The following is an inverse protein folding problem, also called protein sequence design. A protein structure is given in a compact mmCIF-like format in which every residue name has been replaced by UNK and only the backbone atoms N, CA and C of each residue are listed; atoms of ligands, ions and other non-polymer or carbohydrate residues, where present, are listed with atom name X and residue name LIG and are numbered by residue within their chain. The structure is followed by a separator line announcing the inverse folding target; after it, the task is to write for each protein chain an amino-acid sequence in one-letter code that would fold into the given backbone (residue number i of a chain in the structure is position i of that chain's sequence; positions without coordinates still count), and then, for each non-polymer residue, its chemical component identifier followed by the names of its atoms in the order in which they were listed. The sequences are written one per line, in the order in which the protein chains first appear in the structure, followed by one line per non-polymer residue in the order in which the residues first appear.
data_IF_329970045320
#
_entry.id   IF_329970045320
#
_cell.length_a   1.000
_cell.length_b   1.000
_cell.length_c   1.000
_cell.angle_alpha   90.00
_cell.angle_beta   90.00
_cell.angle_gamma   90.00
#
_symmetry.space_group_name_H-M   'P 1'
#
loop_
_entity.id
_entity.type
_entity.pdbx_description
1 polymer ?
#
# COMPACT_ATOMS: atom_id res chain seq x y z
N UNK A 1 24.49 0.28 -11.90
CA UNK A 1 24.12 -0.49 -11.16
C UNK A 1 24.75 -1.23 -10.20
N UNK A 2 25.69 -1.80 -10.84
CA UNK A 2 26.77 -2.94 -9.88
C UNK A 2 28.24 -1.69 -9.31
N UNK A 3 28.45 -0.43 -10.04
CA UNK A 3 28.92 0.65 -9.36
C UNK A 3 28.46 1.37 -8.04
N UNK A 4 26.90 1.39 -7.94
CA UNK A 4 26.36 1.50 -6.88
C UNK A 4 26.37 0.94 -5.51
N UNK A 5 26.48 -0.34 -5.59
CA UNK A 5 26.84 -1.62 -4.95
C UNK A 5 27.91 -1.83 -4.50
N UNK A 6 28.68 -1.10 -4.96
CA UNK A 6 30.43 -1.36 -4.48
C UNK A 6 30.78 -0.20 -4.16
N UNK A 7 29.80 1.14 -3.77
CA UNK A 7 30.01 2.15 -2.80
C UNK A 7 30.49 1.98 -1.74
N UNK A 8 31.03 2.15 -0.58
CA UNK A 8 30.84 1.62 0.54
C UNK A 8 29.73 1.92 1.67
N UNK A 9 29.50 3.33 1.30
CA UNK A 9 28.31 3.61 2.32
C UNK A 9 27.15 2.65 1.93
N UNK A 10 26.90 2.41 0.58
CA UNK A 10 25.48 1.00 0.13
C UNK A 10 26.26 -0.12 0.62
N UNK A 11 26.95 -1.05 0.65
CA UNK A 11 27.50 -2.11 1.37
C UNK A 11 27.44 -1.49 3.00
N UNK A 12 27.63 -0.46 3.31
CA UNK A 12 26.93 -0.34 5.30
C UNK A 12 25.66 -0.07 5.49
N UNK A 13 25.24 0.07 3.89
CA UNK A 13 23.64 0.47 4.62
C UNK A 13 22.53 -1.22 4.34
N UNK A 14 23.61 -1.87 3.35
CA UNK A 14 23.58 -3.50 3.37
C UNK A 14 23.39 -4.51 4.50
N UNK A 15 24.51 -4.04 5.37
CA UNK A 15 24.98 -4.68 6.61
C UNK A 15 24.08 -3.57 7.52
N UNK A 16 23.72 -2.63 7.83
CA UNK A 16 22.60 -1.95 8.73
C UNK A 16 21.16 -2.95 8.25
N UNK A 17 20.90 -2.87 7.53
CA UNK A 17 19.19 -3.98 7.45
C UNK A 17 19.16 -4.83 7.45
N UNK A 18 20.72 -5.94 7.14
CA UNK A 18 20.73 -6.78 7.80
C UNK A 18 20.79 -7.11 9.17
N UNK A 19 21.36 -6.45 9.50
CA UNK A 19 20.97 -6.36 11.14
C UNK A 19 19.99 -5.71 11.90
N UNK A 20 19.14 -4.79 11.21
CA UNK A 20 17.81 -4.55 11.64
C UNK A 20 16.79 -5.15 11.18
N UNK A 21 16.96 -6.66 10.79
CA UNK A 21 15.87 -7.77 10.39
C UNK A 21 14.83 -7.71 11.50
N UNK A 22 15.78 -8.38 12.18
CA UNK A 22 14.64 -9.01 14.16
C UNK A 22 14.07 -7.58 14.17
N UNK A 23 14.34 -6.36 14.27
CA UNK A 23 13.36 -5.06 14.11
C UNK A 23 12.24 -4.80 13.19
N UNK A 24 12.69 -5.04 12.28
CA UNK A 24 11.77 -5.02 10.95
C UNK A 24 10.56 -6.26 11.14
N UNK A 25 11.26 -7.30 10.96
CA UNK A 25 10.18 -8.35 11.48
C UNK A 25 8.93 -7.82 12.47
N UNK A 26 9.75 -7.64 13.70
CA UNK A 26 9.00 -7.17 14.72
C UNK A 26 8.04 -5.91 14.53
N UNK A 27 8.35 -4.97 13.55
CA UNK A 27 7.47 -3.94 13.11
C UNK A 27 6.29 -4.59 11.98
N UNK A 28 6.73 -5.25 11.63
CA UNK A 28 5.27 -6.19 10.43
C UNK A 28 5.40 -6.90 11.12
N UNK A 29 5.15 -7.94 12.37
CA UNK A 29 4.10 -8.55 13.05
C UNK A 29 3.26 -7.27 13.86
N UNK A 30 3.76 -6.31 14.49
CA UNK A 30 3.24 -5.32 15.16
C UNK A 30 1.63 -5.15 13.86
N UNK A 31 2.37 -4.31 13.06
CA UNK A 31 1.68 -3.56 11.89
C UNK A 31 0.50 -4.21 11.23
N UNK A 32 0.71 -5.64 11.26
CA UNK A 32 -0.42 -6.61 10.54
C UNK A 32 -1.46 -7.04 11.23
N UNK A 33 -1.15 -6.81 12.78
CA UNK A 33 -2.35 -7.09 13.56
C UNK A 33 -3.63 -6.13 13.53
N UNK A 34 -2.85 -4.83 13.42
CA UNK A 34 -4.06 -3.58 13.24
C UNK A 34 -4.81 -3.77 11.85
N UNK A 35 -6.02 -3.74 12.22
CA UNK A 35 -6.99 -3.92 10.86
C UNK A 35 -6.79 -2.65 9.87
N UNK A 36 -6.61 -3.04 8.52
CA UNK A 36 -7.04 -1.70 7.67
C UNK A 36 -8.11 -2.12 6.70
N UNK A 37 -8.95 -2.37 6.94
CA UNK A 37 -9.99 -2.39 5.50
C UNK A 37 -9.96 -1.29 4.75
N UNK A 38 -9.66 -1.43 3.36
CA UNK A 38 -9.59 -0.37 2.56
C UNK A 38 -10.68 0.94 2.84
N UNK A 39 -10.44 1.94 3.21
CA UNK A 39 -11.32 3.16 3.56
C UNK A 39 -11.54 3.13 5.05
N UNK A 40 -10.96 2.36 5.57
CA UNK A 40 -10.75 1.80 7.67
C UNK A 40 -9.39 2.12 7.91
N UNK A 41 -8.37 2.62 7.26
CA UNK A 41 -6.67 2.37 7.46
C UNK A 41 -6.28 3.41 8.91
N UNK A 42 -7.34 4.50 9.21
CA UNK A 42 -6.78 4.84 10.40
C UNK A 42 -5.88 4.87 11.31
N UNK A 43 -6.35 3.78 12.15
CA UNK A 43 -5.44 2.97 13.25
C UNK A 43 -3.90 2.27 12.97
N UNK A 44 -4.30 1.89 11.65
CA UNK A 44 -3.10 1.76 11.11
C UNK A 44 -1.81 3.12 10.75
N UNK A 45 -2.67 3.63 10.16
CA UNK A 45 -1.72 5.02 9.40
C UNK A 45 -1.32 5.88 10.78
N UNK A 46 -2.05 5.93 11.70
CA UNK A 46 -1.36 6.32 12.91
C UNK A 46 0.03 5.81 13.42
N UNK A 47 -0.30 4.40 13.48
CA UNK A 47 0.97 3.74 13.97
C UNK A 47 2.34 3.90 13.00
N UNK A 48 1.98 4.08 11.62
CA UNK A 48 2.99 4.51 10.33
C UNK A 48 3.55 5.50 10.96
N UNK A 49 2.67 6.70 11.60
CA UNK A 49 3.36 7.94 11.06
C UNK A 49 4.11 8.13 12.85
N UNK A 50 3.57 7.33 14.04
CA UNK A 50 4.39 7.60 14.71
C UNK A 50 5.91 6.79 14.50
N UNK A 51 5.89 5.64 13.88
CA UNK A 51 7.38 5.15 14.01
C UNK A 51 8.11 6.12 12.54
N UNK A 52 7.64 6.82 11.80
CA UNK A 52 8.12 7.38 10.84
C UNK A 52 9.07 8.78 11.88
N UNK A 53 7.91 9.53 12.61
CA UNK A 53 8.29 10.65 13.89
C UNK A 53 9.79 9.47 14.75
N UNK A 54 9.30 8.68 15.15
CA UNK A 54 10.13 8.06 15.92
C UNK A 54 12.10 7.36 15.18
N UNK A 55 11.41 7.43 13.94
CA UNK A 55 12.45 6.99 12.61
C UNK A 55 13.49 8.90 12.41
N UNK A 56 12.88 9.78 12.84
CA UNK A 56 13.24 10.98 13.02
C UNK A 56 13.31 11.54 11.28
N UNK A 57 11.73 10.94 10.79
CA UNK A 57 12.17 11.62 9.20
C UNK A 57 11.27 13.58 8.96
N UNK A 58 12.08 14.25 8.50
CA UNK A 58 11.44 15.38 8.17
C UNK A 58 9.76 15.47 7.77
N UNK A 59 8.84 16.45 8.09
CA UNK A 59 7.75 16.75 7.41
C UNK A 59 6.65 15.48 7.38
N UNK A 60 6.80 14.83 8.58
CA UNK A 60 5.73 13.61 9.15
C UNK A 60 4.78 14.08 9.10
N UNK A 61 3.64 13.38 8.60
CA UNK A 61 2.15 14.18 8.66
C UNK A 61 1.28 12.94 7.73
N UNK A 62 0.07 13.18 8.04
CA UNK A 62 -1.22 12.31 7.13
C UNK A 62 -1.87 13.44 6.38
N UNK A 63 -2.07 13.01 5.59
CA UNK A 63 -3.27 13.93 4.21
C UNK A 63 -4.57 13.63 4.97
N UNK A 64 -5.41 14.54 4.04
CA UNK A 64 -6.92 14.59 4.13
C UNK A 64 -8.06 13.54 3.78
N UNK A 65 -6.46 12.65 2.72
CA UNK A 65 -7.53 10.92 2.70
C UNK A 65 -6.84 9.74 2.74
N UNK A 66 -5.31 10.19 4.51
CA UNK A 66 -5.25 9.29 5.38
C UNK A 66 -3.81 8.88 4.83
N UNK A 67 -3.34 9.03 3.49
CA UNK A 67 -1.87 8.90 3.76
C UNK A 67 -1.05 9.56 4.32
N UNK A 68 0.17 8.94 4.58
CA UNK A 68 1.46 8.94 5.27
C UNK A 68 2.28 9.25 4.96
N UNK A 69 2.86 10.71 4.91
CA UNK A 69 4.27 11.03 4.49
C UNK A 69 5.41 10.58 5.73
N UNK A 70 6.48 10.96 5.25
CA UNK A 70 7.83 11.35 6.10
C UNK A 70 8.74 11.49 5.23
N UNK A 71 9.80 11.97 4.94
CA UNK A 71 10.90 12.70 4.01
C UNK A 71 12.16 13.11 4.46
N UNK A 72 12.97 11.96 3.70
CA UNK A 72 15.04 12.36 3.92
C UNK A 72 14.96 13.82 3.26
N UNK A 73 15.83 14.70 3.75
CA UNK A 73 15.52 16.00 3.00
C UNK A 73 16.89 15.63 2.36
N UNK A 74 17.26 16.10 0.97
CA UNK A 74 18.50 16.27 0.07
C UNK A 74 18.83 17.65 -0.10
N UNK A 75 19.87 17.50 -0.80
CA UNK A 75 20.49 18.94 -0.87
C UNK A 75 19.88 20.12 -1.48
N UNK A 76 18.42 19.64 -1.80
CA UNK A 76 17.59 20.49 -3.07
C UNK A 76 18.06 20.71 -4.00
N UNK A 77 18.73 19.76 -4.73
CA UNK A 77 19.45 19.87 -6.46
C UNK A 77 19.22 18.86 -7.03
N UNK A 78 18.21 17.81 -6.65
CA UNK A 78 18.00 16.67 -7.61
C UNK A 78 16.70 16.55 -7.84
N UNK A 79 16.17 15.07 -8.16
CA UNK A 79 14.70 15.37 -8.56
C UNK A 79 14.38 14.55 -7.00
N UNK A 80 13.17 14.90 -6.82
CA UNK A 80 12.01 14.41 -5.43
C UNK A 80 11.55 12.72 -5.69
N UNK A 81 11.86 11.87 -4.76
CA UNK A 81 11.56 10.32 -5.42
C UNK A 81 10.31 10.10 -4.35
N UNK A 82 9.75 9.46 -4.68
CA UNK A 82 8.83 8.84 -3.64
C UNK A 82 8.95 7.93 -3.81
N UNK A 83 8.79 6.80 -2.34
CA UNK A 83 8.95 5.55 -2.14
C UNK A 83 7.74 5.32 -1.53
N UNK A 84 6.23 4.24 -2.15
CA UNK A 84 5.27 4.54 -1.61
C UNK A 84 5.40 2.53 -0.85
N UNK A 85 4.07 2.32 -0.35
CA UNK A 85 3.64 0.95 0.14
C UNK A 85 2.28 1.41 -0.10
N UNK A 86 1.13 0.69 0.89
CA UNK A 86 -0.12 0.80 0.84
C UNK A 86 -0.44 0.08 2.01
N UNK A 87 -1.17 1.29 2.77
CA UNK A 87 -1.72 0.31 4.20
C UNK A 87 -2.91 -0.42 4.08
N UNK A 88 -3.46 -0.67 3.21
CA UNK A 88 -4.94 -1.30 3.43
C UNK A 88 -4.70 -2.78 3.12
N UNK A 89 -5.84 -3.70 3.10
CA UNK A 89 -5.81 -4.83 2.90
C UNK A 89 -7.67 -5.11 2.56
N UNK A 90 -7.07 -6.33 1.58
CA UNK A 90 -9.35 -7.12 0.98
C UNK A 90 -9.66 -7.21 2.44
N UNK A 91 -9.02 -7.55 3.55
CA UNK A 91 -10.05 -8.60 4.58
C UNK A 91 -10.47 -7.64 5.45
N UNK A 92 -11.89 -7.66 5.58
CA UNK A 92 -12.91 -6.83 5.94
C UNK A 92 -12.37 -6.66 7.67
N UNK A 93 -13.22 -5.77 8.19
CA UNK A 93 -13.34 -5.45 9.88
C UNK A 93 -13.46 -6.76 10.57
N UNK A 94 -12.86 -7.08 11.65
CA UNK A 94 -13.60 -8.77 12.50
C UNK A 94 -12.90 -9.41 11.92
N UNK A 95 -11.94 -9.86 10.99
CA UNK A 95 -11.32 -10.81 10.15
C UNK A 95 -9.96 -10.81 11.34
N UNK A 96 -10.10 -12.26 11.37
CA UNK A 96 -9.10 -12.88 12.58
C UNK A 96 -7.32 -12.61 12.12
N UNK A 97 -6.84 -11.66 12.52
CA UNK A 97 -5.50 -11.26 12.62
C UNK A 97 -4.36 -12.27 13.10
N UNK A 98 -4.47 -13.19 14.18
CA UNK A 98 -3.37 -14.22 14.71
C UNK A 98 -2.48 -15.02 14.27
N UNK A 99 -1.48 -14.26 14.37
CA UNK A 99 -0.19 -14.54 13.65
C UNK A 99 0.04 -16.17 14.31
N UNK A 100 0.43 -16.99 12.85
CA UNK A 100 0.23 -18.70 12.64
C UNK A 100 2.19 -18.33 12.90
N UNK A 101 3.38 -19.04 13.32
CA UNK A 101 4.35 -18.81 13.15
C UNK A 101 4.71 -20.70 13.35
N UNK A 102 5.31 -21.32 12.07
CA UNK A 102 6.08 -22.47 11.79
C UNK A 102 7.44 -22.82 11.30
N UNK A 103 8.09 -22.30 12.12
CA UNK A 103 9.67 -22.62 12.09
C UNK A 103 10.04 -21.17 11.30
N UNK A 104 10.54 -20.56 10.20
CA UNK A 104 10.78 -19.75 9.88
C UNK A 104 9.82 -18.69 8.77
N UNK A 105 8.66 -19.64 8.88
CA UNK A 105 7.19 -19.04 8.14
C UNK A 105 6.31 -18.12 9.10
N UNK A 106 5.62 -17.04 8.19
CA UNK A 106 4.97 -16.43 9.53
C UNK A 106 4.00 -16.25 8.68
N UNK A 107 2.49 -16.26 9.18
CA UNK A 107 1.16 -16.60 8.48
C UNK A 107 0.07 -15.64 9.07
N UNK A 108 -0.36 -14.64 8.18
CA UNK A 108 -1.63 -13.91 8.84
C UNK A 108 -2.48 -13.23 7.81
N UNK A 109 -3.38 -13.01 7.84
CA UNK A 109 -4.27 -11.77 6.60
C UNK A 109 -3.30 -10.62 6.41
N UNK A 110 -2.97 -10.15 5.09
CA UNK A 110 -1.96 -9.20 4.50
C UNK A 110 -1.03 -8.88 5.04
N UNK A 111 -0.34 -9.77 5.55
CA UNK A 111 1.15 -9.89 6.31
C UNK A 111 2.09 -9.79 5.01
N UNK A 112 1.68 -9.91 3.75
CA UNK A 112 2.66 -10.13 3.01
C UNK A 112 1.91 -8.93 1.86
N UNK A 113 0.55 -8.55 1.51
CA UNK A 113 0.60 -7.64 0.76
C UNK A 113 -0.82 -6.87 1.62
N UNK A 114 -0.36 -5.38 1.81
CA UNK A 114 1.29 -4.79 1.50
C UNK A 114 1.92 -4.46 3.25
N UNK A 115 1.40 -5.02 4.22
CA UNK A 115 1.92 -4.74 5.63
C UNK A 115 3.72 -4.79 5.20
N UNK A 116 4.19 -6.11 4.96
CA UNK A 116 5.64 -6.40 4.67
C UNK A 116 6.37 -5.01 4.15
N UNK A 117 6.17 -4.78 3.15
CA UNK A 117 6.59 -3.47 1.98
C UNK A 117 6.43 -1.99 3.12
N UNK A 118 5.19 -1.90 3.96
CA UNK A 118 5.38 -0.86 4.97
C UNK A 118 6.56 -1.21 5.59
N UNK A 119 6.90 -2.28 6.48
CA UNK A 119 7.82 -2.57 7.34
C UNK A 119 9.73 -2.51 6.62
N UNK A 120 9.55 -2.86 5.32
CA UNK A 120 10.73 -2.38 4.52
C UNK A 120 11.05 -1.13 4.15
N UNK A 121 10.04 -0.41 4.01
CA UNK A 121 10.27 1.22 2.98
C UNK A 121 10.75 1.80 4.74
N UNK A 122 10.25 1.59 6.43
CA UNK A 122 10.75 1.91 7.44
C UNK A 122 12.40 1.28 7.67
N UNK A 123 12.32 0.03 7.46
CA UNK A 123 13.47 -0.01 7.47
C UNK A 123 14.30 0.79 6.24
N UNK A 124 13.88 0.72 5.36
CA UNK A 124 15.02 1.88 4.35
C UNK A 124 15.03 3.44 5.42
N UNK A 125 14.33 3.68 5.56
CA UNK A 125 14.09 5.02 6.27
C UNK A 125 15.34 5.11 7.80
N UNK A 126 15.03 3.83 8.28
CA UNK A 126 16.28 3.52 9.47
C UNK A 126 17.57 3.55 8.92
N UNK A 127 18.02 2.74 7.71
CA UNK A 127 19.46 2.34 7.74
C UNK A 127 19.95 4.14 7.12
N UNK A 128 18.70 4.86 6.50
CA UNK A 128 19.24 6.22 5.63
C UNK A 128 19.60 6.91 6.51
N UNK A 129 18.74 7.37 7.54
CA UNK A 129 18.91 7.88 8.83
C UNK A 129 20.02 7.92 9.77
N UNK A 130 20.60 6.54 9.81
CA UNK A 130 21.13 6.26 10.82
C UNK A 130 22.53 6.11 10.10
N UNK A 131 22.72 6.52 8.78
CA UNK A 131 24.24 6.48 8.40
C UNK A 131 23.96 7.62 7.66
N UNK A 132 23.23 8.64 7.75
CA UNK A 132 23.60 10.06 7.24
C UNK A 132 23.72 9.87 5.48
N UNK A 133 22.57 9.01 5.41
CA UNK A 133 22.30 8.87 3.44
C UNK A 133 21.26 9.85 3.01
N UNK A 134 21.85 10.55 2.44
CA UNK A 134 20.70 11.74 1.44
C UNK A 134 21.10 11.70 -0.04
N UNK A 135 20.23 11.92 -0.96
CA UNK A 135 20.55 12.52 -2.06
C UNK A 135 20.98 13.94 -2.25
N UNK A 136 20.94 14.56 -3.62
CA UNK A 136 20.47 15.51 -4.25
C UNK A 136 18.89 16.29 -4.16
N UNK A 137 18.47 15.10 -3.96
CA UNK A 137 16.63 15.92 -4.00
C UNK A 137 16.08 15.19 -3.23
N UNK A 138 14.82 15.24 -2.33
CA UNK A 138 14.25 14.94 -1.36
C UNK A 138 13.51 13.47 -1.42
N UNK A 139 13.85 12.18 -0.57
CA UNK A 139 13.50 11.56 -0.59
C UNK A 139 11.92 11.16 0.30
N UNK A 140 10.93 11.10 -0.26
CA UNK A 140 9.91 10.80 0.57
C UNK A 140 8.98 9.45 0.78
N UNK A 141 8.66 8.85 1.85
CA UNK A 141 8.63 7.71 2.24
C UNK A 141 7.25 7.99 2.58
N UNK A 142 6.20 7.06 1.88
CA UNK A 142 4.36 7.29 1.70
C UNK A 142 4.32 5.89 1.96
N UNK A 143 2.91 6.14 3.26
CA UNK A 143 2.28 4.90 3.38
C UNK A 143 0.76 5.34 2.72
N UNK A 144 0.41 4.75 1.56
CA UNK A 144 -0.87 5.21 0.46
C UNK A 144 -1.84 4.03 1.32
N UNK A 145 -2.96 5.09 1.11
CA UNK A 145 -4.34 4.24 1.42
C UNK A 145 -5.09 3.88 0.12
N UNK A 146 -6.14 2.84 0.21
CA UNK A 146 -7.36 2.35 -0.62
C UNK A 146 -6.42 2.08 -2.10
N UNK A 147 -5.54 1.27 -2.21
CA UNK A 147 -5.29 0.77 -3.16
C UNK A 147 -6.15 -0.47 -3.50
N UNK A 148 -6.71 -1.09 -2.29
CA UNK A 148 -7.26 -2.32 -2.62
C UNK A 148 -8.67 -2.01 -3.04
N UNK A 149 -8.78 -3.47 -3.83
CA UNK A 149 -10.91 -3.48 -4.08
C UNK A 149 -11.25 -2.54 -4.76
N UNK A 150 -12.31 -1.61 -3.93
CA UNK A 150 -13.28 -0.97 -4.45
C UNK A 150 -12.20 0.43 -3.72
N UNK A 151 -11.20 0.61 -3.51
CA UNK A 151 -10.48 1.68 -2.59
C UNK A 151 -10.04 2.77 -4.15
N UNK A 152 -10.27 2.42 -5.21
CA UNK A 152 -9.61 2.84 -6.63
C UNK A 152 -8.47 3.41 -6.46
N UNK A 153 -7.86 3.42 -5.85
CA UNK A 153 -5.88 4.12 -5.67
C UNK A 153 -6.48 5.77 -5.59
N UNK A 154 -7.01 5.82 -4.46
CA UNK A 154 -7.80 7.07 -3.53
C UNK A 154 -6.96 8.05 -3.46
N UNK A 155 -5.66 7.17 -2.64
CA UNK A 155 -4.37 7.40 -1.90
C UNK A 155 -3.73 8.24 -2.69
N UNK A 156 -3.17 7.57 -3.76
CA UNK A 156 -2.05 7.97 -5.02
C UNK A 156 -3.21 8.82 -5.70
N UNK A 157 -4.27 8.45 -6.28
CA UNK A 157 -5.10 9.61 -7.10
C UNK A 157 -5.21 11.07 -6.64
N UNK A 158 -4.63 10.93 -5.24
CA UNK A 158 -5.12 12.18 -4.43
C UNK A 158 -3.60 12.98 -4.68
N UNK A 159 -2.68 12.11 -3.81
CA UNK A 159 -0.96 12.70 -4.02
C UNK A 159 -0.59 13.44 -5.42
N UNK A 160 -1.59 13.03 -6.91
CA UNK A 160 -1.08 13.05 -7.93
C UNK A 160 -1.98 13.82 -8.59
N UNK A 161 -3.00 14.25 -7.40
CA UNK A 161 -3.69 15.82 -7.74
C UNK A 161 -2.54 16.75 -8.15
N UNK A 162 -1.80 17.19 -7.04
CA UNK A 162 -0.03 17.83 -7.48
C UNK A 162 0.73 16.85 -8.71
N UNK A 163 1.14 17.64 -9.46
CA UNK A 163 1.54 16.79 -11.06
C UNK A 163 2.96 16.82 -10.20
N UNK A 164 3.35 18.16 -9.63
CA UNK A 164 4.46 18.15 -9.36
C UNK A 164 4.98 17.25 -7.80
N UNK A 165 3.98 16.67 -7.15
CA UNK A 165 4.13 16.05 -5.74
C UNK A 165 5.72 15.14 -5.83
N UNK A 166 6.21 14.80 -7.18
CA UNK A 166 7.34 13.79 -6.99
C UNK A 166 7.65 13.99 -8.38
N UNK A 167 9.06 13.84 -8.65
CA UNK A 167 9.50 13.73 -10.36
C UNK A 167 9.29 12.00 -10.55
N UNK A 168 9.90 11.17 -9.58
CA UNK A 168 9.90 9.79 -9.16
C UNK A 168 9.19 9.17 -8.25
N UNK A 169 8.09 7.71 -8.57
CA UNK A 169 7.70 7.28 -7.77
C UNK A 169 7.87 5.88 -8.09
N UNK A 170 7.91 5.07 -6.85
CA UNK A 170 8.61 3.70 -6.87
C UNK A 170 7.60 3.34 -5.95
N UNK A 171 6.59 2.37 -5.92
CA UNK A 171 5.88 1.47 -5.40
C UNK A 171 6.28 -0.15 -4.74
N UNK A 172 6.52 -0.36 -3.41
CA UNK A 172 6.76 -1.63 -3.13
C UNK A 172 5.64 -2.43 -3.01
N UNK A 173 5.46 -3.45 -3.38
CA UNK A 173 4.14 -4.34 -3.32
C UNK A 173 5.03 -5.78 -4.01
N UNK A 174 3.92 -6.75 -3.42
CA UNK A 174 3.83 -8.11 -3.67
C UNK A 174 4.34 -8.82 -4.96
N UNK A 175 5.65 -8.31 -5.53
CA UNK A 175 6.86 -8.87 -6.55
C UNK A 175 7.40 -9.77 -6.54
N UNK A 176 7.62 -10.55 -7.35
CA UNK A 176 8.59 -11.74 -7.51
C UNK A 176 10.29 -11.01 -7.46
N UNK A 177 11.02 -11.23 -5.77
CA UNK A 177 12.66 -10.29 -5.80
C UNK A 177 12.79 -10.70 -7.01
N UNK A 178 13.68 -9.44 -7.16
CA UNK A 178 14.05 -8.95 -8.60
C UNK A 178 13.72 -8.40 -9.44
N UNK A 179 11.69 -8.40 -9.60
CA UNK A 179 11.31 -7.81 -10.29
C UNK A 179 11.09 -6.06 -10.80
N UNK A 180 11.21 -5.71 -11.73
CA UNK A 180 10.79 -4.25 -11.60
C UNK A 180 9.47 -4.10 -12.75
N UNK A 181 8.57 -3.87 -12.26
CA UNK A 181 6.98 -3.59 -13.24
C UNK A 181 7.48 -1.97 -13.37
N UNK A 182 7.29 -1.77 -15.18
CA UNK A 182 7.45 -0.38 -15.68
C UNK A 182 5.96 0.06 -16.66
N UNK A 183 5.50 -1.24 -16.50
CA UNK A 183 4.27 -0.98 -17.21
C UNK A 183 2.64 -1.41 -17.06
N UNK A 184 1.92 -0.65 -16.40
CA UNK A 184 0.82 -0.97 -15.77
C UNK A 184 -0.72 -1.50 -16.91
N UNK A 185 -1.33 -2.16 -16.51
CA UNK A 185 -2.53 -2.26 -16.95
C UNK A 185 -3.79 -1.07 -16.53
N UNK A 186 -3.94 -0.31 -17.13
CA UNK A 186 -5.32 0.26 -16.19
C UNK A 186 -6.91 -0.37 -16.49
N UNK A 187 -7.83 -0.04 -15.32
CA UNK A 187 -8.87 -0.43 -14.87
C UNK A 187 -9.96 0.25 -14.51
N UNK A 188 -11.25 0.19 -15.11
CA UNK A 188 -12.33 0.36 -15.02
C UNK A 188 -13.32 0.14 -14.09
N UNK A 189 -14.23 0.08 -12.90
CA UNK A 189 -14.86 -1.10 -12.23
C UNK A 189 -16.17 -0.22 -12.10
N UNK A 190 -17.31 -1.09 -12.01
CA UNK A 190 -18.76 -0.42 -12.57
C UNK A 190 -19.28 -1.03 -10.89
N UNK A 191 -20.15 -1.14 -10.60
CA UNK A 191 -21.19 -1.30 -9.45
C UNK A 191 -22.48 -1.37 -10.27
N UNK A 192 -23.31 -2.23 -11.04
CA UNK A 192 -24.49 -2.28 -11.76
C UNK A 192 -25.49 -2.99 -10.68
N UNK A 193 -26.53 -2.03 -10.09
CA UNK A 193 -27.63 -2.52 -9.79
C UNK A 193 -28.82 -2.70 -10.10
N UNK A 194 -29.07 -4.16 -10.24
CA UNK A 194 -30.53 -4.13 -11.16
C UNK A 194 -31.58 -4.34 -9.74
N UNK A 195 -32.69 -3.52 -10.32
CA UNK A 195 -33.80 -3.61 -9.15
C UNK A 195 -34.91 -3.75 -10.04
N UNK A 196 -36.34 -4.39 -9.11
CA UNK A 196 -37.52 -4.40 -9.91
C UNK A 196 -38.46 -4.32 -8.65
N UNK A 197 -40.02 -4.52 -8.81
CA UNK A 197 -40.83 -4.09 -7.73
C UNK A 197 -40.96 -4.91 -6.75
N UNK A 198 -40.78 -6.20 -7.03
CA UNK A 198 -40.91 -7.18 -6.22
C UNK A 198 -42.24 -8.10 -6.74
N UNK A 199 -42.87 -9.07 -5.92
CA UNK A 199 -44.01 -9.53 -5.77
C UNK A 199 -44.23 -10.74 -5.18
N UNK A 200 -45.35 -11.03 -5.44
CA UNK A 200 -46.01 -12.55 -5.03
C UNK A 200 -45.53 -13.97 -6.40
N UNK A 201 -44.83 -14.60 -5.65
CA UNK A 201 -44.61 -15.53 -7.24
C UNK A 201 -45.65 -15.78 -7.95
N UNK A 202 -47.16 -16.33 -7.28
CA UNK A 202 -47.85 -16.98 -8.23
C UNK A 202 -49.42 -15.19 -8.48
N UNK A 203 -49.39 -14.52 -7.69
CA UNK A 203 -50.51 -13.46 -7.81
C UNK A 203 -49.99 -12.24 -8.77
N UNK A 204 -48.10 -12.17 -8.73
CA UNK A 204 -47.70 -11.20 -9.36
C UNK A 204 -46.92 -11.86 -10.35
N UNK A 205 -47.03 -12.66 -10.94
CA UNK A 205 -46.78 -13.60 -11.90
C UNK A 205 -46.53 -12.58 -13.16
N UNK A 206 -45.38 -12.49 -13.71
CA UNK A 206 -44.82 -11.70 -15.13
C UNK A 206 -44.21 -10.25 -15.19
N UNK A 207 -44.37 -10.16 -13.36
CA UNK A 207 -43.51 -8.93 -13.33
C UNK A 207 -42.04 -8.50 -13.70
N UNK A 208 -41.49 -7.58 -14.30
CA UNK A 208 -39.91 -7.70 -14.66
C UNK A 208 -39.23 -8.14 -13.24
N UNK A 209 -38.58 -9.14 -13.55
CA UNK A 209 -37.44 -10.14 -12.72
C UNK A 209 -36.25 -9.35 -12.78
N UNK A 210 -35.23 -8.58 -11.97
CA UNK A 210 -34.20 -8.18 -11.94
C UNK A 210 -33.06 -9.41 -11.89
N UNK A 211 -33.32 -10.34 -11.42
CA UNK A 211 -31.98 -11.65 -12.04
C UNK A 211 -32.26 -12.02 -13.32
N UNK A 212 -33.38 -12.04 -13.73
CA UNK A 212 -33.55 -12.41 -15.61
C UNK A 212 -32.26 -11.46 -16.28
N UNK A 213 -32.74 -9.89 -15.44
CA UNK A 213 -32.19 -8.78 -16.47
C UNK A 213 -30.94 -8.28 -16.55
N UNK A 214 -30.30 -9.24 -14.94
CA UNK A 214 -28.96 -9.36 -14.89
C UNK A 214 -28.45 -10.18 -15.60
N UNK A 215 -29.28 -11.20 -15.83
CA UNK A 215 -28.33 -12.70 -16.48
C UNK A 215 -28.08 -12.49 -18.06
N UNK A 216 -29.05 -11.51 -18.19
CA UNK A 216 -28.95 -11.00 -19.85
C UNK A 216 -27.65 -10.02 -20.19
N UNK A 217 -27.55 -9.19 -18.97
CA UNK A 217 -26.33 -8.29 -18.83
C UNK A 217 -25.42 -8.81 -18.81
N UNK A 218 -24.94 -9.93 -18.38
CA UNK A 218 -24.01 -10.43 -18.12
C UNK A 218 -23.45 -11.29 -19.39
N UNK A 219 -24.25 -12.22 -19.91
CA UNK A 219 -24.73 -12.69 -20.96
C UNK A 219 -23.28 -11.57 -22.24
N UNK A 220 -24.39 -10.34 -22.10
CA UNK A 220 -24.02 -9.75 -23.34
C UNK A 220 -22.55 -9.31 -23.46
N UNK A 221 -22.01 -8.98 -21.62
CA UNK A 221 -20.72 -8.32 -21.20
C UNK A 221 -19.86 -9.29 -21.61
N UNK A 222 -19.88 -10.88 -21.45
CA UNK A 222 -19.24 -12.19 -21.61
C UNK A 222 -18.81 -11.93 -23.25
N UNK A 223 -19.44 -11.51 -24.24
CA UNK A 223 -19.40 -11.68 -25.74
C UNK A 223 -18.55 -10.78 -26.29
N UNK A 224 -18.08 -9.72 -24.87
CA UNK A 224 -17.23 -8.87 -25.23
C UNK A 224 -15.74 -8.74 -25.33
#
# INVERSE_FOLDING_TARGET
MEQLKNMEIIRKAFAYLKEDDDRTLKELLELVQIPAPSGFEQDRAVCIMDKMERIGLDNVGMDRVGNVFGTIKGTGKGPVVMIAAHTDTVFPQGTDLTIKKEGTRYTCPGINDDTRAIAEILSVARAMKALDIHGEGDIIFCANVCEEGLGDLKGVKYIFRDPHACDGFITVDNVVPGGIIHTATGSERYLVTFSGPGGHSFSDFGLPNPVHAMGRAISRIADF
#
